data_IF_192721735094
#
_entry.id   IF_192721735094
#
_cell.length_a   1.000
_cell.length_b   1.000
_cell.length_c   1.000
_cell.angle_alpha   90.00
_cell.angle_beta   90.00
_cell.angle_gamma   90.00
#
_symmetry.space_group_name_H-M   'P 1'
#
loop_
_entity.id
_entity.type
_entity.pdbx_description
1 polymer ?
#
# COMPACT_ATOMS: atom_id res chain seq x y z
N UNK A 1 -10.63 -27.33 -12.97
CA UNK A 1 -10.71 -25.66 -12.46
C UNK A 1 -10.34 -25.60 -10.85
N UNK A 2 -9.20 -24.81 -10.75
CA UNK A 2 -8.57 -25.01 -9.12
C UNK A 2 -9.69 -23.79 -8.46
N UNK A 3 -9.87 -24.13 -6.97
CA UNK A 3 -11.37 -24.03 -5.98
C UNK A 3 -10.61 -22.46 -6.18
N UNK A 4 -9.76 -21.81 -6.19
CA UNK A 4 -9.38 -20.16 -6.40
C UNK A 4 -10.17 -19.38 -6.77
N UNK A 5 -10.32 -19.61 -7.75
CA UNK A 5 -10.76 -18.97 -9.11
C UNK A 5 -12.11 -18.86 -8.40
N UNK A 6 -12.96 -19.84 -8.35
CA UNK A 6 -14.57 -19.36 -7.06
C UNK A 6 -14.01 -18.91 -6.35
N UNK A 7 -13.43 -18.52 -5.25
CA UNK A 7 -13.15 -17.51 -4.52
C UNK A 7 -12.83 -16.16 -4.97
N UNK A 8 -12.08 -16.05 -5.81
CA UNK A 8 -12.28 -14.58 -6.54
C UNK A 8 -13.09 -13.85 -7.29
N UNK A 9 -13.99 -15.32 -7.67
CA UNK A 9 -15.16 -14.43 -8.31
C UNK A 9 -16.80 -14.64 -7.18
N UNK A 10 -16.29 -14.80 -6.34
CA UNK A 10 -17.30 -14.69 -4.56
C UNK A 10 -16.77 -13.41 -3.86
N UNK A 11 -15.91 -13.35 -3.80
CA UNK A 11 -15.06 -11.79 -3.70
C UNK A 11 -15.63 -10.84 -4.35
N UNK A 12 -15.52 -10.99 -6.02
CA UNK A 12 -16.22 -9.73 -6.83
C UNK A 12 -18.10 -9.32 -6.90
N UNK A 13 -18.41 -10.78 -6.27
CA UNK A 13 -20.14 -10.88 -6.16
C UNK A 13 -20.22 -10.24 -5.21
N UNK A 14 -19.59 -9.55 -3.89
CA UNK A 14 -20.36 -9.01 -2.51
C UNK A 14 -20.06 -7.33 -2.85
N UNK A 15 -19.32 -7.22 -3.74
CA UNK A 15 -18.94 -5.59 -4.26
C UNK A 15 -20.32 -5.19 -4.85
N UNK A 16 -21.26 -5.71 -5.65
CA UNK A 16 -22.39 -5.20 -5.69
C UNK A 16 -23.52 -5.28 -5.30
N UNK A 17 -23.81 -5.85 -3.63
CA UNK A 17 -25.24 -5.88 -2.76
C UNK A 17 -25.60 -5.19 -2.51
N UNK A 18 -24.70 -3.74 -2.53
CA UNK A 18 -24.83 -2.36 -1.66
C UNK A 18 -25.51 -0.71 -2.40
N UNK A 19 -26.73 -1.16 -3.31
CA UNK A 19 -27.09 0.10 -3.37
C UNK A 19 -28.73 0.29 -4.20
N UNK A 20 -29.75 -0.10 -2.68
CA UNK A 20 -30.93 -0.03 -3.31
C UNK A 20 -31.47 0.81 -1.92
N UNK A 21 -31.39 2.24 -1.72
CA UNK A 21 -32.12 2.83 -0.78
C UNK A 21 -33.05 3.53 -1.81
N UNK A 22 -34.50 3.46 -1.71
CA UNK A 22 -35.73 4.45 -2.28
C UNK A 22 -35.20 5.81 -2.29
N UNK A 23 -34.63 6.27 -3.44
CA UNK A 23 -35.08 7.83 -3.68
C UNK A 23 -36.43 8.51 -4.20
N UNK A 24 -36.74 9.03 -2.74
CA UNK A 24 -37.50 10.12 -2.86
C UNK A 24 -37.17 11.51 -4.11
N UNK A 25 -38.08 11.29 -4.97
CA UNK A 25 -38.22 12.88 -6.08
C UNK A 25 -38.12 13.17 -5.28
N UNK A 26 -37.37 14.98 -5.09
CA UNK A 26 -37.16 15.79 -4.95
C UNK A 26 -36.38 16.79 -3.72
N UNK A 27 -35.87 17.80 -4.72
CA UNK A 27 -34.34 18.66 -4.32
C UNK A 27 -33.29 18.06 -4.86
N UNK A 28 -32.52 18.89 -5.02
CA UNK A 28 -31.15 18.71 -5.72
C UNK A 28 -30.53 18.74 -4.53
N UNK A 29 -30.25 17.35 -3.46
CA UNK A 29 -29.70 18.06 -2.04
C UNK A 29 -28.07 17.86 -2.45
N UNK A 30 -27.81 19.16 -2.14
CA UNK A 30 -26.05 19.24 -2.33
C UNK A 30 -25.59 18.27 -1.15
N UNK A 31 -25.22 17.04 -1.24
CA UNK A 31 -24.86 16.04 -0.50
C UNK A 31 -23.98 16.85 0.64
N UNK A 32 -23.90 17.20 1.79
CA UNK A 32 -23.21 18.05 2.37
C UNK A 32 -21.62 17.25 3.08
N UNK A 33 -22.12 15.39 3.03
CA UNK A 33 -20.73 14.81 3.50
C UNK A 33 -20.78 13.53 2.20
N UNK A 34 -19.38 13.45 1.90
CA UNK A 34 -18.80 12.61 0.73
C UNK A 34 -18.42 11.39 1.85
N UNK A 35 -18.45 9.90 1.50
CA UNK A 35 -17.49 9.00 1.66
C UNK A 35 -17.41 8.02 0.89
N UNK A 36 -16.24 7.51 0.73
CA UNK A 36 -15.79 6.64 -0.28
C UNK A 36 -14.13 6.28 -0.07
N UNK A 37 -13.82 5.21 -0.45
CA UNK A 37 -12.60 4.06 -0.61
C UNK A 37 -12.46 3.68 -1.54
N UNK A 38 -11.15 2.97 -1.93
CA UNK A 38 -10.75 2.20 -3.04
C UNK A 38 -9.29 1.44 -2.51
N UNK A 39 -8.86 0.42 -3.44
CA UNK A 39 -7.95 0.39 -4.00
C UNK A 39 -6.69 1.76 -4.36
N UNK A 40 -5.75 1.71 -4.23
CA UNK A 40 -4.31 2.36 -4.11
C UNK A 40 -3.54 1.52 -4.61
N UNK A 41 -2.90 1.46 -6.09
CA UNK A 41 -1.77 1.38 -6.31
C UNK A 41 -0.79 2.38 -6.90
N UNK A 42 0.53 1.89 -6.64
CA UNK A 42 1.54 2.74 -6.58
C UNK A 42 2.84 2.22 -7.18
N UNK A 43 3.50 3.17 -7.51
CA UNK A 43 5.20 3.28 -8.25
C UNK A 43 5.80 1.85 -7.59
N UNK A 44 5.55 2.37 -6.07
CA UNK A 44 6.49 1.58 -5.10
C UNK A 44 5.61 0.55 -3.99
N UNK A 45 4.28 0.21 -4.83
CA UNK A 45 3.79 -0.80 -3.87
C UNK A 45 2.16 -0.50 -4.19
N UNK A 46 1.41 -1.01 -2.98
CA UNK A 46 -0.04 -1.48 -3.32
C UNK A 46 -0.76 -0.94 -1.49
N UNK A 47 -1.84 -0.33 -2.31
CA UNK A 47 -2.69 -0.48 -0.84
C UNK A 47 -4.39 0.09 -0.27
N UNK A 48 -5.14 0.70 0.32
CA UNK A 48 -6.49 1.10 0.27
C UNK A 48 -6.29 2.46 1.24
N UNK A 49 -7.00 3.46 0.55
CA UNK A 49 -7.36 4.68 0.80
C UNK A 49 -9.19 4.56 1.23
N UNK A 50 -9.68 5.31 2.49
CA UNK A 50 -10.53 5.68 2.82
C UNK A 50 -11.05 7.37 3.39
N UNK A 51 -12.03 7.88 2.67
CA UNK A 51 -11.69 9.21 2.15
C UNK A 51 -13.17 9.68 2.76
N UNK A 52 -13.02 10.78 3.67
CA UNK A 52 -14.00 12.00 4.09
C UNK A 52 -13.53 13.19 3.63
N UNK A 53 -15.07 13.52 2.90
CA UNK A 53 -14.97 14.97 2.45
C UNK A 53 -16.49 15.35 3.16
N UNK A 54 -16.60 17.05 2.86
CA UNK A 54 -17.45 17.61 3.63
C UNK A 54 -17.10 18.74 2.45
N UNK A 55 -18.50 19.03 1.80
CA UNK A 55 -18.58 20.46 1.23
C UNK A 55 -18.76 21.53 1.72
N UNK A 56 -17.68 22.51 1.47
CA UNK A 56 -17.84 23.94 1.68
C UNK A 56 -18.33 25.01 0.75
N UNK A 57 -19.11 24.17 -0.41
CA UNK A 57 -19.36 25.14 -1.28
C UNK A 57 -19.59 24.24 -3.04
N UNK A 58 -20.20 25.19 -3.68
CA UNK A 58 -20.24 24.29 -5.33
C UNK A 58 -19.18 23.69 -5.89
N UNK A 59 -18.30 24.27 -5.80
CA UNK A 59 -16.51 23.71 -6.26
C UNK A 59 -15.56 23.02 -5.11
N UNK A 60 -15.78 23.11 -3.84
CA UNK A 60 -15.07 23.13 -3.10
C UNK A 60 -15.46 21.80 -1.95
N UNK A 61 -14.37 20.77 -1.82
CA UNK A 61 -14.76 19.62 -0.59
C UNK A 61 -13.73 19.61 0.04
N UNK A 62 -13.65 19.82 1.55
CA UNK A 62 -12.62 19.52 2.44
C UNK A 62 -12.40 17.96 2.47
N UNK A 63 -11.35 17.56 2.93
CA UNK A 63 -11.43 16.16 3.02
C UNK A 63 -10.32 15.64 4.11
N UNK A 64 -10.45 14.62 4.77
CA UNK A 64 -9.35 13.74 5.63
C UNK A 64 -9.50 12.30 4.47
N UNK A 65 -8.14 11.83 4.63
CA UNK A 65 -7.72 10.88 3.86
C UNK A 65 -7.32 10.03 4.64
N UNK A 66 -7.69 8.81 5.10
CA UNK A 66 -6.81 7.64 5.41
C UNK A 66 -6.12 6.91 4.44
N UNK A 67 -4.77 6.36 4.31
CA UNK A 67 -4.46 5.96 3.83
C UNK A 67 -3.54 4.89 3.75
N UNK A 68 -3.29 3.46 3.79
CA UNK A 68 -2.58 2.26 4.48
C UNK A 68 -1.51 1.45 3.27
N UNK A 69 -0.73 1.42 3.07
CA UNK A 69 0.15 0.80 1.86
C UNK A 69 0.84 0.08 2.64
N UNK A 70 1.64 -0.56 1.41
CA UNK A 70 2.64 -1.56 1.31
C UNK A 70 3.64 -1.03 -0.08
N UNK A 71 4.91 -0.79 0.90
CA UNK A 71 6.23 -0.52 0.26
C UNK A 71 7.25 -1.21 0.17
N UNK A 72 7.45 -1.30 -1.26
CA UNK A 72 8.44 -2.29 -1.06
C UNK A 72 9.69 -1.37 -1.84
N UNK A 73 10.93 -1.96 -1.38
CA UNK A 73 12.41 -1.43 -2.15
C UNK A 73 12.03 -1.58 -3.60
N UNK A 74 12.69 -0.76 -4.23
CA UNK A 74 13.02 -0.84 -5.52
C UNK A 74 13.87 -1.83 -6.11
N UNK A 75 14.74 -2.04 -5.00
CA UNK A 75 15.86 -3.74 -5.56
C UNK A 75 15.48 -5.08 -4.96
N UNK A 76 14.37 -4.92 -4.49
CA UNK A 76 13.52 -6.30 -3.91
C UNK A 76 13.37 -7.23 -5.14
N UNK A 77 14.18 -8.30 -5.03
CA UNK A 77 14.09 -9.82 -6.02
C UNK A 77 13.73 -10.63 -5.09
N UNK A 78 12.78 -11.65 -5.54
CA UNK A 78 12.43 -12.81 -5.25
C UNK A 78 13.35 -13.66 -5.58
N UNK A 79 13.83 -14.80 -4.56
CA UNK A 79 15.02 -15.97 -5.09
C UNK A 79 13.83 -16.71 -4.57
N UNK A 80 13.94 -18.14 -4.74
CA UNK A 80 13.23 -19.36 -4.69
C UNK A 80 15.03 -20.21 -4.42
N UNK A 81 14.32 -21.25 -3.73
CA UNK A 81 14.95 -22.48 -3.09
C UNK A 81 15.17 -23.41 -4.26
N UNK A 82 15.54 -24.63 -4.40
CA UNK A 82 15.51 -25.66 -5.30
C UNK A 82 14.33 -26.25 -4.99
N UNK A 83 13.80 -26.27 -3.46
CA UNK A 83 12.91 -27.11 -3.64
C UNK A 83 11.52 -26.63 -3.50
N UNK A 84 10.44 -26.80 -4.43
CA UNK A 84 9.14 -26.45 -4.92
C UNK A 84 8.31 -25.82 -3.37
N UNK A 85 8.25 -26.41 -2.49
CA UNK A 85 7.60 -26.10 -0.96
C UNK A 85 8.00 -25.28 -0.44
N UNK A 86 9.57 -24.46 -0.64
CA UNK A 86 10.00 -23.96 0.01
C UNK A 86 9.25 -22.12 -0.57
N UNK A 87 9.08 -21.56 0.65
CA UNK A 87 8.52 -20.11 -0.19
C UNK A 87 9.40 -18.91 -0.41
N UNK A 88 9.23 -18.37 -1.35
CA UNK A 88 10.10 -17.54 -1.94
C UNK A 88 10.41 -16.13 -0.75
N UNK A 89 11.66 -15.58 -0.95
CA UNK A 89 12.36 -15.04 0.01
C UNK A 89 12.78 -13.82 -0.57
N UNK A 90 13.34 -12.81 -0.15
CA UNK A 90 13.81 -11.41 -0.76
C UNK A 90 15.20 -11.62 -0.23
N UNK A 91 16.78 -12.07 -0.59
CA UNK A 91 17.81 -11.28 0.23
C UNK A 91 18.20 -9.99 0.17
N UNK A 92 18.67 -10.10 1.60
CA UNK A 92 19.36 -8.75 2.18
C UNK A 92 17.61 -7.84 2.56
N UNK A 93 16.46 -8.56 2.93
CA UNK A 93 15.40 -7.77 2.88
C UNK A 93 15.29 -7.75 4.80
N UNK A 94 15.47 -6.91 5.42
CA UNK A 94 15.87 -6.70 6.93
C UNK A 94 14.12 -6.45 7.09
N UNK A 95 13.26 -5.80 6.83
CA UNK A 95 12.07 -5.09 7.40
C UNK A 95 11.02 -4.99 6.02
N UNK A 96 9.65 -5.68 6.45
CA UNK A 96 8.80 -5.45 5.33
C UNK A 96 7.92 -3.77 5.80
N UNK A 97 8.27 -3.13 5.26
CA UNK A 97 7.38 -1.48 5.45
C UNK A 97 6.05 -1.59 5.19
N UNK A 98 4.94 -1.06 5.87
CA UNK A 98 3.71 -0.49 5.89
C UNK A 98 3.72 0.88 6.45
N UNK A 99 3.12 1.91 5.30
CA UNK A 99 2.61 3.19 5.77
C UNK A 99 1.26 3.64 5.88
N UNK A 100 1.23 4.51 6.88
CA UNK A 100 -0.26 4.64 7.52
C UNK A 100 -0.24 6.31 7.33
N UNK A 101 -1.22 7.21 6.54
CA UNK A 101 -0.62 8.16 5.96
C UNK A 101 -2.44 8.63 6.78
N UNK A 102 -2.27 9.85 7.17
CA UNK A 102 -3.86 10.82 7.51
C UNK A 102 -3.80 11.98 7.02
N UNK A 103 -4.11 12.51 5.84
CA UNK A 103 -3.99 13.94 4.94
C UNK A 103 -5.13 14.62 5.28
N UNK A 104 -5.35 15.46 5.20
CA UNK A 104 -5.93 16.82 5.32
C UNK A 104 -5.61 17.68 4.39
N UNK A 105 -6.59 18.49 3.56
CA UNK A 105 -6.78 19.05 1.92
C UNK A 105 -7.62 19.20 1.55
N UNK A 106 -8.11 19.14 0.51
CA UNK A 106 -9.09 20.31 -0.53
C UNK A 106 -8.76 19.53 -1.66
N UNK A 107 -10.63 19.03 -2.43
CA UNK A 107 -10.99 19.09 -3.42
C UNK A 107 -11.44 20.13 -4.47
N UNK A 108 -11.00 20.43 -5.43
CA UNK A 108 -11.73 21.55 -6.42
C UNK A 108 -12.39 21.04 -7.24
N UNK A 109 -13.21 21.45 -7.84
CA UNK A 109 -14.04 20.83 -8.96
C UNK A 109 -13.20 21.82 -9.87
N UNK A 110 -12.88 21.33 -10.92
CA UNK A 110 -11.99 22.19 -12.16
C UNK A 110 -13.58 22.34 -13.21
N UNK A 111 -13.73 21.10 -13.83
CA UNK A 111 -14.95 20.83 -14.34
C UNK A 111 -16.10 19.67 -14.21
N UNK A 112 -17.22 20.61 -14.31
CA UNK A 112 -18.50 19.71 -14.14
C UNK A 112 -19.16 18.87 -15.36
N UNK A 113 -20.09 17.71 -14.68
CA UNK A 113 -20.30 16.88 -15.86
C UNK A 113 -21.42 17.88 -16.47
N UNK A 114 -21.59 18.65 -17.61
CA UNK A 114 -22.19 18.87 -18.54
C UNK A 114 -23.71 18.15 -19.03
N UNK A 115 -23.56 16.77 -18.63
CA UNK A 115 -24.92 16.14 -19.12
C UNK A 115 -24.30 14.51 -18.09
N UNK A 116 -25.53 13.57 -17.80
CA UNK A 116 -25.09 12.65 -17.27
C UNK A 116 -24.51 11.69 -17.69
N UNK A 117 -23.75 11.63 -18.82
CA UNK A 117 -22.99 10.36 -19.43
C UNK A 117 -21.59 11.35 -19.09
N UNK A 118 -21.36 12.92 -18.68
CA UNK A 118 -19.89 13.66 -18.44
C UNK A 118 -19.23 13.07 -17.48
N UNK A 119 -18.04 13.11 -17.75
CA UNK A 119 -17.43 12.89 -16.34
C UNK A 119 -16.72 14.67 -15.57
N UNK A 120 -16.56 14.26 -14.30
CA UNK A 120 -16.33 15.89 -13.55
C UNK A 120 -14.78 15.20 -13.55
N UNK A 121 -14.42 16.84 -13.67
CA UNK A 121 -12.82 16.44 -13.36
C UNK A 121 -12.76 17.56 -12.20
N UNK A 122 -11.67 17.02 -11.20
CA UNK A 122 -11.64 17.60 -10.02
C UNK A 122 -9.89 17.47 -9.32
N UNK A 123 -9.29 18.45 -8.93
CA UNK A 123 -8.08 18.73 -8.33
C UNK A 123 -8.01 18.67 -7.02
N UNK A 124 -7.31 17.55 -6.84
CA UNK A 124 -6.90 17.25 -4.81
C UNK A 124 -5.62 17.58 -4.50
N UNK A 125 -5.42 18.03 -3.39
CA UNK A 125 -4.13 18.05 -2.77
C UNK A 125 -4.34 18.27 -0.78
N UNK A 126 -3.21 17.10 -0.50
CA UNK A 126 -3.28 17.26 1.10
C UNK A 126 -2.16 16.66 1.31
N UNK A 127 -1.78 17.17 3.03
CA UNK A 127 -1.04 16.83 3.49
C UNK A 127 -0.89 16.48 4.95
N UNK A 128 -0.08 15.94 5.72
CA UNK A 128 -0.49 15.61 7.16
C UNK A 128 0.56 14.38 7.89
N UNK A 129 0.48 13.92 8.99
CA UNK A 129 1.07 13.05 9.49
C UNK A 129 1.33 11.56 8.68
N UNK A 130 2.45 11.13 8.60
CA UNK A 130 2.58 9.55 8.23
C UNK A 130 3.37 9.13 9.26
N UNK A 131 2.96 7.52 9.10
CA UNK A 131 3.84 6.87 10.53
C UNK A 131 4.05 5.50 9.43
N UNK A 132 5.53 5.19 9.22
CA UNK A 132 6.14 3.82 8.58
C UNK A 132 6.03 3.23 10.01
N UNK A 133 5.75 1.46 9.16
CA UNK A 133 5.64 0.47 10.33
C UNK A 133 6.60 -0.18 9.93
N UNK A 134 7.51 -0.90 10.54
CA UNK A 134 8.69 -1.48 10.24
C UNK A 134 8.21 -2.69 10.85
N UNK A 135 8.25 -4.20 9.73
CA UNK A 135 8.50 -5.09 10.21
C UNK A 135 9.30 -6.19 10.37
N UNK A 136 10.60 -6.86 11.32
CA UNK A 136 11.32 -7.37 10.89
C UNK A 136 11.25 -8.55 9.94
N UNK A 137 11.81 -9.20 8.98
CA UNK A 137 11.93 -10.48 8.37
C UNK A 137 12.31 -11.57 8.95
N UNK A 138 11.95 -12.89 9.33
CA UNK A 138 12.29 -13.69 9.46
C UNK A 138 12.04 -15.11 8.37
N UNK A 139 13.34 -15.60 8.46
CA UNK A 139 13.77 -16.39 7.34
C UNK A 139 14.05 -17.73 7.97
N UNK A 140 13.93 -18.69 7.09
CA UNK A 140 13.86 -20.56 7.56
C UNK A 140 14.99 -20.49 7.13
N UNK A 141 16.43 -20.98 8.04
CA UNK A 141 17.71 -21.46 7.55
C UNK A 141 18.06 -22.93 7.90
N UNK A 142 18.58 -23.58 6.77
CA UNK A 142 19.33 -24.29 7.03
C UNK A 142 20.58 -24.48 7.84
N UNK A 143 20.14 -24.90 9.11
CA UNK A 143 21.17 -25.30 10.09
C UNK A 143 21.75 -27.17 10.01
N UNK A 144 23.44 -27.27 9.88
CA UNK A 144 23.99 -28.41 9.97
C UNK A 144 23.77 -28.95 11.54
N UNK A 145 22.82 -29.84 11.78
CA UNK A 145 22.49 -30.72 13.32
C UNK A 145 23.43 -31.56 13.33
N UNK A 146 25.16 -31.84 13.86
CA UNK A 146 26.07 -32.72 14.08
C UNK A 146 25.09 -33.89 14.59
N UNK A 147 24.25 -34.05 15.70
CA UNK A 147 23.48 -35.07 16.18
C UNK A 147 22.27 -35.84 14.92
N UNK A 148 21.86 -35.32 14.16
CA UNK A 148 21.05 -35.90 12.96
C UNK A 148 22.20 -36.04 12.07
N UNK A 149 22.99 -35.72 11.78
CA UNK A 149 23.79 -36.27 9.89
C UNK A 149 22.70 -35.44 9.41
N UNK A 150 22.17 -34.19 9.47
CA UNK A 150 21.43 -33.91 8.76
C UNK A 150 21.23 -32.20 8.58
N UNK A 151 20.27 -31.56 8.15
CA UNK A 151 19.60 -30.74 7.96
C UNK A 151 19.15 -29.99 8.85
N UNK A 152 18.64 -29.21 9.67
CA UNK A 152 17.51 -28.78 10.70
C UNK A 152 17.54 -27.08 10.12
N UNK A 153 15.63 -27.23 10.31
CA UNK A 153 15.42 -25.71 9.67
C UNK A 153 15.36 -24.84 10.87
N UNK A 154 15.81 -23.70 11.35
CA UNK A 154 15.39 -22.70 12.15
C UNK A 154 14.95 -21.57 11.91
N UNK A 155 14.21 -20.78 12.84
CA UNK A 155 13.70 -19.74 12.54
C UNK A 155 14.18 -18.51 12.48
N UNK A 156 15.42 -17.45 11.43
CA UNK A 156 15.95 -17.00 12.05
C UNK A 156 15.87 -15.60 12.01
N UNK A 157 15.84 -14.18 12.65
CA UNK A 157 16.11 -12.92 12.21
C UNK A 157 16.68 -12.53 10.87
N UNK A 158 16.53 -12.04 9.49
CA UNK A 158 17.67 -12.02 8.82
C UNK A 158 19.04 -10.96 9.64
N UNK A 159 19.93 -11.55 9.04
CA UNK A 159 21.07 -11.14 9.89
C UNK A 159 22.25 -11.56 8.32
N UNK A 160 22.49 -9.82 7.84
CA UNK A 160 23.66 -9.70 6.82
C UNK A 160 24.69 -10.83 7.38
N UNK A 161 25.60 -10.45 7.93
CA UNK A 161 26.82 -11.20 8.16
C UNK A 161 26.89 -12.89 8.62
N UNK A 162 25.57 -13.44 8.78
CA UNK A 162 25.72 -14.97 9.33
C UNK A 162 24.48 -15.82 8.11
N UNK A 163 23.64 -14.72 6.92
CA UNK A 163 22.61 -15.20 6.24
C UNK A 163 23.22 -14.93 5.18
N UNK A 164 23.31 -16.22 3.95
CA UNK A 164 23.94 -16.28 2.68
C UNK A 164 22.63 -16.83 1.95
N UNK A 165 22.42 -16.90 0.28
CA UNK A 165 21.69 -17.01 -0.10
C UNK A 165 21.72 -18.61 -0.21
N UNK A 166 22.61 -19.14 0.02
CA UNK A 166 22.87 -21.15 -0.32
C UNK A 166 22.31 -20.96 1.01
N UNK A 167 22.44 -20.61 2.35
CA UNK A 167 21.53 -21.00 3.74
C UNK A 167 20.83 -21.08 3.90
N UNK A 168 19.77 -19.85 3.17
CA UNK A 168 17.97 -19.68 3.37
C UNK A 168 17.36 -20.55 2.54
N UNK A 169 16.55 -21.62 3.39
CA UNK A 169 15.43 -22.37 2.53
C UNK A 169 14.28 -22.12 2.36
N UNK A 170 14.23 -20.59 2.95
CA UNK A 170 12.68 -19.72 2.62
C UNK A 170 12.39 -18.72 3.52
N UNK A 171 11.25 -17.64 3.14
CA UNK A 171 10.82 -17.05 4.43
C UNK A 171 9.69 -17.66 5.61
N UNK A 172 9.86 -17.36 6.81
CA UNK A 172 9.51 -17.42 7.43
C UNK A 172 7.76 -17.24 7.45
N UNK A 173 6.99 -17.32 8.59
CA UNK A 173 5.61 -16.68 8.35
C UNK A 173 5.66 -15.47 8.88
N UNK A 174 4.40 -14.71 8.71
CA UNK A 174 4.21 -13.83 8.21
C UNK A 174 3.88 -12.96 9.74
N UNK A 175 3.56 -14.20 10.57
CA UNK A 175 3.33 -13.84 12.35
C UNK A 175 4.58 -13.60 12.87
N UNK A 176 5.80 -13.93 12.23
CA UNK A 176 7.17 -13.56 13.21
C UNK A 176 7.34 -12.14 12.94
N UNK A 177 7.54 -11.56 13.88
CA UNK A 177 8.28 -10.17 14.26
C UNK A 177 7.20 -9.37 14.14
N UNK A 178 5.72 -9.78 14.64
CA UNK A 178 4.81 -8.96 14.86
C UNK A 178 4.82 -8.09 16.13
N UNK A 179 5.64 -8.22 16.95
CA UNK A 179 5.80 -8.52 18.23
C UNK A 179 7.50 -7.11 18.43
N UNK A 180 8.02 -7.04 17.25
CA UNK A 180 9.09 -6.27 17.30
C UNK A 180 8.94 -4.97 16.24
N UNK A 181 8.03 -4.83 15.91
CA UNK A 181 7.67 -3.53 15.20
C UNK A 181 8.39 -2.27 15.52
N UNK A 182 9.13 -1.46 14.79
CA UNK A 182 9.47 -0.45 14.52
C UNK A 182 8.39 1.07 14.45
N UNK A 183 8.26 1.73 14.75
CA UNK A 183 7.35 3.41 14.07
C UNK A 183 8.23 4.01 13.97
N UNK A 184 8.06 4.66 12.63
CA UNK A 184 8.87 5.49 12.40
C UNK A 184 7.78 7.02 12.28
N UNK A 185 7.48 7.94 12.51
CA UNK A 185 6.14 9.17 12.38
C UNK A 185 7.66 9.86 10.95
N UNK A 186 6.77 10.31 10.37
CA UNK A 186 6.80 11.22 9.19
C UNK A 186 6.12 12.20 8.71
N UNK A 187 6.40 12.72 7.77
CA UNK A 187 5.26 13.49 7.41
C UNK A 187 5.16 13.38 5.54
N UNK A 188 3.76 13.68 5.14
CA UNK A 188 3.18 13.07 3.41
C UNK A 188 2.10 14.73 3.11
N UNK A 189 2.60 14.42 1.80
CA UNK A 189 1.72 15.44 1.13
C UNK A 189 1.40 14.73 -0.41
N UNK A 190 0.19 14.68 -0.93
CA UNK A 190 -0.39 14.44 -2.15
C UNK A 190 -0.87 15.52 -3.30
N UNK A 191 -0.51 14.93 -4.01
CA UNK A 191 -1.51 15.76 -5.21
C UNK A 191 -1.98 14.99 -6.30
N UNK A 192 -3.41 15.29 -6.94
CA UNK A 192 -4.03 14.32 -7.42
C UNK A 192 -5.28 14.84 -8.72
N UNK A 193 -5.26 14.66 -9.75
CA UNK A 193 -6.48 14.83 -10.68
C UNK A 193 -7.43 13.49 -9.98
N UNK A 194 -9.08 13.91 -10.33
CA UNK A 194 -10.02 12.92 -10.25
C UNK A 194 -10.98 12.93 -10.77
N UNK A 195 -11.16 12.00 -11.55
CA UNK A 195 -12.38 11.63 -12.94
C UNK A 195 -13.52 10.88 -12.60
N UNK A 196 -14.71 11.60 -11.97
CA UNK A 196 -15.85 10.99 -11.99
C UNK A 196 -16.48 10.57 -12.63
N UNK A 197 -17.18 9.92 -13.30
CA UNK A 197 -17.84 8.93 -14.11
C UNK A 197 -19.35 8.50 -13.80
N UNK A 198 -19.49 8.20 -12.41
CA UNK A 198 -20.63 8.12 -11.76
C UNK A 198 -22.34 8.77 -12.35
N UNK A 199 -23.60 8.58 -12.86
CA UNK A 199 -24.51 8.82 -12.60
C UNK A 199 -24.85 9.68 -11.35
N UNK A 200 -25.54 10.50 -11.21
CA UNK A 200 -26.38 11.06 -10.12
C UNK A 200 -27.02 10.22 -9.20
N UNK A 201 -27.20 9.18 -9.29
CA UNK A 201 -28.18 8.36 -8.62
C UNK A 201 -27.62 6.60 -7.74
N UNK A 202 -26.13 6.87 -8.52
CA UNK A 202 -25.14 5.66 -8.38
C UNK A 202 -24.01 5.45 -7.63
N UNK A 203 -24.08 6.43 -6.79
CA UNK A 203 -22.84 6.68 -5.50
C UNK A 203 -21.36 7.17 -6.56
N UNK A 204 -20.79 7.75 -6.03
CA UNK A 204 -19.63 8.17 -6.37
C UNK A 204 -19.09 6.89 -7.18
N UNK A 205 -18.51 6.75 -8.65
CA UNK A 205 -17.77 6.01 -9.37
C UNK A 205 -16.47 7.04 -10.18
N UNK A 206 -15.31 6.56 -9.76
CA UNK A 206 -14.39 7.24 -10.53
C UNK A 206 -12.96 6.72 -10.30
N UNK A 207 -11.80 7.14 -11.01
CA UNK A 207 -11.01 7.21 -10.75
C UNK A 207 -9.69 8.80 -10.62
N UNK A 208 -8.79 7.90 -9.70
CA UNK A 208 -7.93 9.18 -9.41
C UNK A 208 -6.42 8.92 -9.34
N UNK A 209 -5.39 9.86 -10.35
CA UNK A 209 -4.26 9.56 -10.62
C UNK A 209 -3.05 10.33 -10.25
N UNK A 210 -2.56 10.67 -9.21
CA UNK A 210 -1.75 11.66 -8.40
C UNK A 210 -0.38 11.12 -8.22
N UNK A 211 0.34 12.04 -7.42
CA UNK A 211 1.97 11.81 -7.08
C UNK A 211 1.73 12.56 -5.28
N UNK A 212 2.89 10.99 -4.70
CA UNK A 212 2.48 11.73 -3.06
C UNK A 212 3.76 11.38 -2.85
N UNK A 213 4.43 12.35 -1.70
CA UNK A 213 5.83 12.27 -1.32
C UNK A 213 5.33 11.79 0.13
N UNK A 214 6.42 10.91 0.83
CA UNK A 214 6.53 10.86 2.26
C UNK A 214 8.10 11.09 2.76
N UNK A 215 8.09 11.64 3.95
CA UNK A 215 9.59 12.41 4.45
C UNK A 215 9.94 11.87 5.96
N UNK A 216 10.82 11.10 6.22
CA UNK A 216 11.16 10.65 7.61
C UNK A 216 12.36 11.13 8.22
N UNK A 217 12.12 11.32 9.34
CA UNK A 217 13.62 11.91 9.99
C UNK A 217 14.78 10.84 9.98
N UNK A 218 14.49 10.25 9.56
CA UNK A 218 15.81 8.75 9.58
C UNK A 218 15.37 7.77 8.00
N UNK A 219 16.73 7.29 7.42
CA UNK A 219 16.52 6.39 6.38
C UNK A 219 15.68 5.50 6.69
N UNK A 220 14.74 4.46 6.24
CA UNK A 220 14.16 3.57 6.45
C UNK A 220 14.71 2.08 5.94
N UNK A 221 15.18 1.50 6.88
CA UNK A 221 16.21 0.63 6.37
C UNK A 221 14.98 -0.56 5.95
N UNK A 222 14.63 -1.01 4.56
CA UNK A 222 13.71 -1.87 3.75
C UNK A 222 14.61 -3.19 3.52
N UNK A 223 16.09 -2.56 3.23
CA UNK A 223 17.02 -3.68 2.54
C UNK A 223 18.33 -3.35 3.49
N UNK A 224 18.94 -4.62 4.20
CA UNK A 224 20.27 -4.10 4.54
C UNK A 224 21.29 -3.41 3.64
N UNK A 225 21.56 -2.10 3.85
CA UNK A 225 22.24 -1.28 4.09
C UNK A 225 24.08 -2.07 3.31
N UNK A 226 24.45 -2.84 4.07
CA UNK A 226 25.19 -3.80 4.26
C UNK A 226 25.61 -4.44 2.29
N UNK A 227 24.01 -4.66 2.25
CA UNK A 227 23.86 -5.62 0.81
C UNK A 227 24.00 -4.81 0.17
N UNK A 228 22.91 -3.34 0.07
CA UNK A 228 23.00 -2.30 -1.00
C UNK A 228 24.38 -2.16 -1.02
N UNK A 229 25.32 -1.55 -0.34
CA UNK A 229 26.30 -1.06 -0.48
C UNK A 229 27.57 -1.95 -1.56
N UNK A 230 26.67 -3.15 -1.85
CA UNK A 230 27.57 -4.17 -2.73
C UNK A 230 27.46 -4.30 -4.47
N UNK A 231 26.06 -3.51 -4.60
CA UNK A 231 25.10 -3.22 -5.75
C UNK A 231 26.41 -2.87 -6.17
N UNK A 232 26.28 -2.43 -7.75
CA UNK A 232 27.02 -1.35 -8.68
C UNK A 232 25.97 -0.10 -9.14
N UNK A 233 25.41 0.01 -8.52
CA UNK A 233 24.62 1.18 -8.70
C UNK A 233 24.43 2.51 -7.25
N UNK A 234 25.32 1.15 -6.52
CA UNK A 234 25.43 2.33 -5.30
C UNK A 234 23.97 2.77 -4.50
N UNK A 235 23.07 1.51 -4.55
CA UNK A 235 22.00 1.92 -3.63
C UNK A 235 21.71 2.26 -2.32
N UNK A 236 20.87 2.51 -1.88
CA UNK A 236 20.71 3.08 -0.89
C UNK A 236 19.49 3.37 0.05
N UNK A 237 18.76 2.94 0.88
CA UNK A 237 17.88 2.95 1.67
C UNK A 237 17.65 4.65 1.74
N UNK A 238 16.03 5.06 1.46
CA UNK A 238 15.34 5.99 1.18
C UNK A 238 15.09 7.02 2.33
N UNK A 239 14.70 8.22 2.61
CA UNK A 239 14.39 8.95 4.00
C UNK A 239 13.11 9.23 3.63
N UNK A 240 12.99 9.92 1.85
CA UNK A 240 12.22 10.28 1.21
C UNK A 240 11.72 9.45 0.31
N UNK A 241 10.84 9.45 0.14
CA UNK A 241 9.75 8.19 -0.62
C UNK A 241 8.57 9.21 -1.46
N UNK A 242 8.84 9.31 -2.59
CA UNK A 242 7.70 9.65 -3.58
C UNK A 242 7.30 8.46 -4.61
N UNK A 243 6.14 8.22 -4.76
CA UNK A 243 5.30 7.53 -5.96
C UNK A 243 4.25 8.00 -6.64
N UNK A 244 4.22 7.64 -7.72
CA UNK A 244 2.83 8.12 -8.16
C UNK A 244 1.46 6.79 -7.89
N UNK A 245 0.64 7.59 -8.62
CA UNK A 245 -0.47 6.50 -7.40
C UNK A 245 -1.74 6.55 -8.53
N UNK A 246 -2.52 5.49 -8.34
CA UNK A 246 -3.85 5.60 -9.21
C UNK A 246 -5.17 4.66 -8.24
N UNK A 247 -5.70 5.65 -7.94
CA UNK A 247 -6.57 5.08 -6.59
C UNK A 247 -8.29 5.10 -7.56
#
# INVERSE_FOLDING_TARGET
MKPWSLLLLLFFSVSFAQAQEEIKEGVIGIYSHQKYGGLVIRTNGWGGSYIKGKNKGAFKVRQVSYDFNFVKHEKEIKSYFQDPSARPFVFGKQNAMYNFKLNYGYKKVIAEKLRKSGVQVSYTWGMGPSLAILRPIYLEVLIIDPNLNGYSLSTEKFDPNKHFVDNIYGRASNFNGLGEMTFIPGFSAKTSMSFEYSNYRDGIKGFEIGMSGEVYPKRIEIMSSQILSTLPDGAKNHWLFVSGYVH
#
